data_IF_705394590945
#
_entry.id   IF_705394590945
#
_cell.length_a   1.000
_cell.length_b   1.000
_cell.length_c   1.000
_cell.angle_alpha   90.00
_cell.angle_beta   90.00
_cell.angle_gamma   90.00
#
_symmetry.space_group_name_H-M   'P 1'
#
loop_
_entity.id
_entity.type
_entity.pdbx_description
1 polymer ?
#
# COMPACT_ATOMS: atom_id res chain seq x y z
N UNK A 1 35.73 24.40 18.24
CA UNK A 1 35.73 25.83 17.54
C UNK A 1 35.26 25.40 15.87
N UNK A 2 33.69 25.66 15.65
CA UNK A 2 33.66 26.27 13.88
C UNK A 2 34.92 26.73 13.35
N UNK A 3 35.14 25.90 12.37
CA UNK A 3 36.87 26.68 11.26
C UNK A 3 35.98 27.79 10.77
N UNK A 4 36.87 28.64 10.78
CA UNK A 4 36.29 30.09 10.18
C UNK A 4 36.48 30.23 9.01
N UNK A 5 37.20 29.35 8.19
CA UNK A 5 37.74 29.40 7.00
C UNK A 5 36.55 27.96 5.91
N UNK A 6 36.32 27.19 6.72
CA UNK A 6 35.33 26.48 6.31
C UNK A 6 33.76 26.35 7.11
N UNK A 7 32.93 26.73 6.32
CA UNK A 7 31.57 27.51 6.45
C UNK A 7 30.77 26.30 5.73
N UNK A 8 30.01 25.29 6.42
CA UNK A 8 29.31 24.14 5.63
C UNK A 8 27.83 24.12 5.43
N UNK A 9 27.39 23.91 4.80
CA UNK A 9 25.91 24.14 4.45
C UNK A 9 25.77 25.72 4.18
N UNK A 10 25.66 26.55 3.99
CA UNK A 10 25.30 28.02 3.48
C UNK A 10 23.82 27.28 2.88
N UNK A 11 22.65 28.16 3.32
CA UNK A 11 21.38 27.91 2.52
C UNK A 11 21.67 27.68 0.70
N UNK A 12 21.92 28.79 -0.08
CA UNK A 12 22.09 28.62 -1.10
C UNK A 12 22.90 27.32 -1.82
N UNK A 13 24.43 26.95 -1.40
CA UNK A 13 24.62 25.07 -1.34
C UNK A 13 22.80 24.37 -0.72
N UNK A 14 22.39 24.97 0.22
CA UNK A 14 21.50 23.32 0.33
C UNK A 14 20.38 23.19 -0.97
N UNK A 15 20.21 24.66 -1.17
CA UNK A 15 18.95 24.97 -2.19
C UNK A 15 19.53 24.55 -3.83
N UNK A 16 20.84 24.70 -3.58
CA UNK A 16 21.03 24.00 -4.71
C UNK A 16 21.01 22.24 -4.91
N UNK A 17 21.82 22.05 -3.94
CA UNK A 17 22.22 20.37 -3.93
C UNK A 17 20.65 20.01 -4.10
N UNK A 18 19.60 20.42 -3.18
CA UNK A 18 18.14 20.04 -3.09
C UNK A 18 17.40 20.29 -4.28
N UNK A 19 17.83 21.01 -5.58
CA UNK A 19 17.75 21.58 -6.59
C UNK A 19 18.03 19.88 -7.72
N UNK A 20 18.94 19.83 -7.36
CA UNK A 20 19.85 18.83 -7.88
C UNK A 20 19.49 17.54 -7.80
N UNK A 21 19.14 17.20 -6.58
CA UNK A 21 18.60 15.84 -6.24
C UNK A 21 17.52 15.98 -6.62
N UNK A 22 16.05 17.20 -6.39
CA UNK A 22 15.13 16.44 -7.52
C UNK A 22 15.16 16.11 -8.51
N UNK A 23 15.76 17.01 -9.53
CA UNK A 23 16.32 16.85 -11.12
C UNK A 23 16.73 15.36 -11.47
N UNK A 24 17.61 15.02 -10.31
CA UNK A 24 18.12 13.95 -10.20
C UNK A 24 17.31 12.65 -10.49
N UNK A 25 16.20 12.80 -9.48
CA UNK A 25 15.00 11.80 -9.37
C UNK A 25 14.08 11.73 -9.88
N UNK A 26 13.62 12.90 -10.66
CA UNK A 26 13.07 13.64 -12.02
C UNK A 26 13.43 12.15 -13.40
N UNK A 27 14.96 12.78 -13.28
CA UNK A 27 15.09 12.16 -14.47
C UNK A 27 15.62 10.58 -14.30
N UNK A 28 15.84 10.20 -13.57
CA UNK A 28 15.63 8.83 -13.24
C UNK A 28 14.94 8.21 -12.86
N UNK A 29 14.42 8.57 -11.82
CA UNK A 29 12.84 8.02 -11.29
C UNK A 29 11.66 7.49 -12.15
N UNK A 30 10.59 6.64 -11.38
CA UNK A 30 9.59 6.65 -11.93
C UNK A 30 8.61 7.14 -11.65
N UNK A 31 7.60 7.41 -12.03
CA UNK A 31 5.97 7.74 -11.35
C UNK A 31 5.53 6.61 -10.39
N UNK A 32 5.32 6.65 -9.22
CA UNK A 32 4.34 6.20 -8.63
C UNK A 32 3.60 6.69 -8.11
N UNK A 33 2.04 5.92 -7.22
CA UNK A 33 0.98 6.74 -6.87
C UNK A 33 1.12 6.53 -4.88
N UNK A 34 1.75 7.48 -4.87
CA UNK A 34 1.35 7.55 -3.24
C UNK A 34 -0.11 7.72 -2.59
N UNK A 35 -0.38 6.56 -1.61
CA UNK A 35 -1.50 6.08 -1.34
C UNK A 35 -1.63 6.46 0.30
N UNK A 36 -2.34 7.86 0.85
CA UNK A 36 -2.21 7.54 2.24
C UNK A 36 -3.11 6.80 2.71
N UNK A 37 -2.93 6.47 4.50
CA UNK A 37 -3.69 5.40 5.12
C UNK A 37 -4.36 6.55 5.73
N UNK A 38 -6.14 6.27 5.41
CA UNK A 38 -6.97 7.08 6.60
C UNK A 38 -7.47 5.79 7.43
N UNK A 39 -6.92 6.28 9.02
CA UNK A 39 -7.48 5.13 9.66
C UNK A 39 -8.72 5.86 10.40
N UNK A 40 -10.00 4.56 10.65
CA UNK A 40 -11.04 5.07 10.81
C UNK A 40 -11.31 4.23 12.14
N UNK A 41 -11.00 2.91 12.50
CA UNK A 41 -11.64 2.89 13.73
C UNK A 41 -10.05 2.39 14.84
N UNK A 42 -8.84 2.99 15.27
CA UNK A 42 -7.72 2.52 15.74
C UNK A 42 -8.08 2.17 17.04
N UNK A 43 -7.91 1.26 17.28
CA UNK A 43 -7.49 0.64 19.15
C UNK A 43 -6.36 0.45 19.43
N UNK A 44 -6.82 1.66 20.65
CA UNK A 44 -6.38 2.34 21.53
C UNK A 44 -5.26 1.48 22.13
N UNK A 45 -5.05 0.39 22.51
CA UNK A 45 -4.37 -0.85 23.30
C UNK A 45 -3.69 -1.61 22.31
N UNK A 46 -4.18 -1.83 21.03
CA UNK A 46 -3.26 -2.48 19.82
C UNK A 46 -2.33 -1.77 19.47
N UNK A 47 -3.35 -0.45 18.88
CA UNK A 47 -2.43 0.58 17.90
C UNK A 47 -3.28 -0.02 16.21
N UNK A 48 -3.70 -1.16 16.53
CA UNK A 48 -4.41 -1.42 14.98
C UNK A 48 -5.40 -0.65 14.56
N UNK A 49 -5.32 -0.27 13.08
CA UNK A 49 -6.78 -0.17 12.70
C UNK A 49 -7.18 -1.52 11.67
N UNK A 50 -8.27 -2.08 11.60
CA UNK A 50 -9.06 -3.23 11.14
C UNK A 50 -9.54 -2.77 9.78
N UNK A 51 -10.08 -1.29 9.62
CA UNK A 51 -10.77 -0.46 8.49
C UNK A 51 -10.14 0.26 8.00
N UNK A 52 -9.20 0.39 7.90
CA UNK A 52 -8.03 1.09 7.16
C UNK A 52 -8.75 1.61 5.87
N UNK A 53 -8.89 2.96 5.29
CA UNK A 53 -9.21 3.29 4.24
C UNK A 53 -8.57 4.13 3.54
N UNK A 54 -7.97 4.07 1.72
CA UNK A 54 -7.33 4.60 0.76
C UNK A 54 -8.38 5.20 -0.08
N UNK A 55 -8.24 6.77 0.06
CA UNK A 55 -9.25 7.60 -0.43
C UNK A 55 -8.44 8.24 -1.44
N UNK A 56 -7.34 8.35 -1.44
CA UNK A 56 -6.68 9.64 -2.00
C UNK A 56 -5.21 8.67 -2.85
N UNK A 57 -4.98 9.54 -4.30
CA UNK A 57 -3.95 8.50 -4.67
C UNK A 57 -2.92 10.16 -5.43
N UNK A 58 -1.59 10.48 -4.91
CA UNK A 58 -0.88 11.00 -5.40
C UNK A 58 0.43 10.80 -6.21
N UNK A 59 0.69 11.12 -7.80
CA UNK A 59 1.60 11.01 -8.31
C UNK A 59 2.80 11.63 -7.78
N UNK A 60 4.26 10.65 -7.64
CA UNK A 60 5.08 11.46 -7.17
C UNK A 60 6.37 10.11 -7.84
N UNK A 61 6.65 11.15 -8.34
CA UNK A 61 8.13 10.46 -9.18
C UNK A 61 9.27 9.82 -7.49
N UNK A 62 9.34 8.75 -7.71
CA UNK A 62 10.43 7.63 -6.95
C UNK A 62 11.15 7.20 -7.60
N UNK A 63 12.78 7.16 -7.47
CA UNK A 63 13.81 6.30 -7.98
C UNK A 63 13.96 5.15 -7.22
N UNK A 64 13.88 3.66 -7.90
CA UNK A 64 14.61 2.42 -7.66
C UNK A 64 15.43 2.04 -6.89
N UNK A 65 16.40 1.75 -5.74
CA UNK A 65 17.70 1.84 -5.17
C UNK A 65 18.04 0.63 -6.15
N UNK A 66 17.32 -0.42 -5.77
CA UNK A 66 17.34 -1.77 -6.06
C UNK A 66 17.42 -2.11 -7.92
N UNK A 67 18.46 -2.40 -8.66
CA UNK A 67 18.87 -2.95 -9.52
C UNK A 67 18.36 -4.09 -10.20
N UNK A 68 18.25 -4.77 -9.15
CA UNK A 68 17.32 -6.31 -9.11
C UNK A 68 15.86 -6.23 -9.40
N UNK A 69 15.16 -4.99 -9.29
CA UNK A 69 13.81 -5.14 -9.27
C UNK A 69 13.79 -5.53 -8.14
N UNK A 70 12.68 -6.57 -7.25
CA UNK A 70 12.52 -6.61 -6.49
C UNK A 70 13.27 -7.95 -6.07
N UNK A 71 13.89 -7.49 -4.69
CA UNK A 71 14.43 -8.93 -3.78
C UNK A 71 13.88 -9.41 -3.40
N UNK A 72 13.33 -10.88 -3.72
CA UNK A 72 12.12 -10.81 -3.31
C UNK A 72 12.22 -12.63 -3.65
N UNK A 73 13.68 -13.65 -4.45
CA UNK A 73 14.06 -14.65 -4.11
C UNK A 73 14.77 -15.38 -2.94
N UNK A 74 14.39 -14.38 -1.78
CA UNK A 74 14.90 -15.09 -0.43
C UNK A 74 14.97 -15.79 0.55
N UNK A 75 13.17 -16.01 0.75
CA UNK A 75 12.80 -17.21 1.47
C UNK A 75 11.29 -17.80 0.89
N UNK A 76 12.04 -18.92 0.18
CA UNK A 76 10.74 -19.66 -0.33
C UNK A 76 10.17 -20.62 0.85
N UNK A 77 10.99 -20.90 1.87
CA UNK A 77 10.45 -21.65 2.96
C UNK A 77 10.87 -21.23 4.13
N UNK A 78 9.61 -20.67 4.33
CA UNK A 78 9.04 -20.28 5.48
C UNK A 78 9.15 -21.83 6.86
N UNK A 79 9.51 -21.32 8.50
CA UNK A 79 8.64 -22.70 8.87
C UNK A 79 7.12 -23.10 8.80
N UNK A 80 6.67 -21.90 8.52
CA UNK A 80 4.83 -22.48 8.11
C UNK A 80 4.57 -22.50 7.11
N UNK A 81 5.31 -22.71 5.76
CA UNK A 81 4.95 -22.57 4.41
C UNK A 81 5.46 -21.95 3.85
N UNK A 82 5.11 -21.92 2.24
CA UNK A 82 5.24 -20.82 1.22
C UNK A 82 4.84 -19.88 0.94
N UNK A 83 6.40 -18.86 1.44
CA UNK A 83 5.88 -17.48 1.32
C UNK A 83 6.83 -16.90 0.49
N UNK A 84 6.25 -15.66 -0.76
CA UNK A 84 7.25 -14.64 -1.46
C UNK A 84 6.96 -13.81 -1.14
N UNK A 85 8.28 -13.42 -0.02
CA UNK A 85 8.12 -11.53 0.26
C UNK A 85 9.06 -10.82 -1.30
N UNK A 86 7.92 -10.20 -1.70
CA UNK A 86 8.69 -9.11 -2.93
C UNK A 86 9.04 -7.84 -1.92
N UNK A 87 10.28 -7.23 -1.62
CA UNK A 87 10.20 -6.45 -1.09
C UNK A 87 11.11 -5.56 -1.98
N UNK A 88 11.11 -4.14 -2.15
CA UNK A 88 11.91 -2.97 -2.63
C UNK A 88 12.45 -1.62 -1.67
N UNK A 89 13.47 -1.11 -1.81
CA UNK A 89 13.92 0.00 -1.46
C UNK A 89 13.43 1.32 -2.53
N UNK A 90 12.92 2.22 -2.30
CA UNK A 90 12.76 3.58 -3.15
C UNK A 90 13.22 4.80 -2.26
N UNK A 91 13.86 5.91 -2.94
CA UNK A 91 14.30 6.78 -2.75
C UNK A 91 13.44 8.29 -2.93
N UNK A 92 12.97 9.03 -2.97
CA UNK A 92 11.79 9.90 -2.57
C UNK A 92 12.46 11.35 -2.12
N UNK A 93 12.66 11.97 -2.63
CA UNK A 93 12.98 13.84 -2.68
C UNK A 93 12.30 14.38 -1.43
N UNK A 94 12.39 14.69 -0.36
CA UNK A 94 12.09 14.97 0.52
C UNK A 94 11.34 16.73 0.27
N UNK A 95 11.86 17.38 -0.39
CA UNK A 95 11.19 18.63 -1.09
C UNK A 95 9.96 17.96 -1.96
N UNK A 96 10.41 17.27 -2.66
CA UNK A 96 8.94 16.63 -3.72
C UNK A 96 7.85 15.89 -3.06
N UNK A 97 7.88 15.11 -1.50
CA UNK A 97 7.03 15.07 -1.06
C UNK A 97 5.95 15.39 -0.31
N UNK A 98 7.11 16.53 0.42
CA UNK A 98 6.05 17.86 0.98
C UNK A 98 5.37 19.04 0.36
N UNK A 99 5.46 19.09 -1.24
CA UNK A 99 4.81 19.65 -1.84
C UNK A 99 4.16 18.80 -2.20
N UNK A 100 3.77 17.58 -3.05
CA UNK A 100 3.15 16.54 -3.79
C UNK A 100 1.73 16.44 -2.45
N UNK A 101 2.53 15.54 -1.60
CA UNK A 101 1.64 14.64 -0.65
C UNK A 101 0.97 15.91 1.12
N UNK A 102 2.52 16.07 1.07
CA UNK A 102 2.35 17.13 2.43
C UNK A 102 1.15 18.00 2.57
N UNK A 103 1.54 18.92 1.78
CA UNK A 103 0.42 20.34 1.68
C UNK A 103 -1.11 19.80 1.60
N UNK A 104 -1.77 18.63 1.42
CA UNK A 104 -2.97 18.76 1.45
C UNK A 104 -3.49 17.48 2.57
N UNK A 105 -2.22 17.50 3.79
CA UNK A 105 -2.60 17.71 4.85
C UNK A 105 -3.73 16.24 4.98
N UNK A 106 -3.67 15.00 4.27
CA UNK A 106 -4.56 13.97 4.64
C UNK A 106 -3.73 12.90 4.91
N UNK A 107 -2.36 13.16 5.27
CA UNK A 107 -1.31 11.83 5.90
C UNK A 107 -1.58 12.23 7.32
N UNK A 108 -1.44 11.15 7.89
CA UNK A 108 -1.47 10.90 9.62
C UNK A 108 -0.45 11.53 10.02
N UNK A 109 1.34 11.95 9.48
CA UNK A 109 1.85 12.61 9.88
C UNK A 109 2.55 13.79 8.29
N UNK A 110 2.20 15.03 8.30
CA UNK A 110 2.24 15.97 7.01
C UNK A 110 3.96 16.27 6.86
N UNK A 111 4.56 15.63 7.81
CA UNK A 111 6.30 15.72 8.15
C UNK A 111 7.11 14.93 6.75
N UNK A 112 6.57 13.75 6.80
CA UNK A 112 7.40 12.58 6.59
C UNK A 112 6.36 11.49 6.07
N UNK A 113 6.59 10.64 4.74
CA UNK A 113 5.84 9.55 4.79
C UNK A 113 5.53 8.43 5.83
N UNK A 114 4.72 7.91 6.15
CA UNK A 114 4.25 7.31 6.97
C UNK A 114 4.35 5.56 6.93
N UNK A 115 4.84 4.83 7.24
CA UNK A 115 4.72 3.27 7.96
C UNK A 115 2.91 2.84 7.71
N UNK A 116 2.80 1.74 6.65
CA UNK A 116 1.57 1.36 6.45
C UNK A 116 0.55 2.06 5.41
N UNK A 117 0.86 3.36 4.68
CA UNK A 117 0.95 3.88 3.46
C UNK A 117 1.25 3.09 2.08
N UNK A 118 0.46 3.28 1.49
CA UNK A 118 0.34 2.18 0.73
C UNK A 118 1.32 3.10 -1.31
N UNK A 119 1.52 2.37 -1.94
CA UNK A 119 2.49 2.96 -3.08
C UNK A 119 1.91 1.85 -4.14
N UNK A 120 1.32 2.43 -5.68
CA UNK A 120 0.82 1.92 -6.74
C UNK A 120 2.03 1.93 -7.81
N UNK A 121 2.50 1.10 -8.18
CA UNK A 121 3.55 1.06 -9.42
C UNK A 121 2.74 0.97 -10.58
N UNK A 122 2.70 1.47 -11.40
CA UNK A 122 2.19 1.81 -12.60
C UNK A 122 2.67 0.37 -13.98
N UNK A 123 3.68 0.74 -14.17
CA UNK A 123 4.09 -0.46 -14.69
C UNK A 123 4.37 -1.89 -14.71
N UNK A 124 4.32 -2.14 -13.21
CA UNK A 124 3.88 -3.66 -13.08
C UNK A 124 2.72 -3.80 -12.55
N UNK A 125 1.72 -2.88 -12.75
CA UNK A 125 0.42 -3.02 -11.66
C UNK A 125 0.58 -3.72 -10.17
N UNK A 126 1.85 -3.06 -9.37
CA UNK A 126 1.55 -3.49 -8.13
C UNK A 126 1.63 -2.53 -7.24
N UNK A 127 0.44 -3.24 -5.95
CA UNK A 127 0.60 -2.60 -4.70
C UNK A 127 1.49 -3.24 -3.94
N UNK A 128 2.42 -1.91 -3.49
CA UNK A 128 3.46 -1.96 -2.20
C UNK A 128 3.20 -1.24 -1.13
N UNK A 129 3.16 -1.75 0.26
CA UNK A 129 3.26 -1.30 1.55
C UNK A 129 3.93 -0.70 2.05
N UNK A 130 4.41 0.27 2.60
CA UNK A 130 5.45 1.31 3.09
C UNK A 130 5.89 0.67 4.45
N UNK A 131 6.47 -0.35 4.38
CA UNK A 131 7.31 -0.90 5.98
C UNK A 131 8.33 -0.19 6.85
N UNK A 132 8.88 0.48 6.01
CA UNK A 132 9.97 1.06 6.57
C UNK A 132 10.42 2.36 6.18
N UNK A 133 10.26 3.22 6.96
CA UNK A 133 10.56 4.51 6.11
C UNK A 133 12.16 5.71 7.08
N UNK A 134 12.83 5.30 5.82
CA UNK A 134 14.33 5.53 6.79
C UNK A 134 14.38 7.46 6.87
N UNK A 135 14.31 7.76 8.05
CA UNK A 135 14.41 9.35 7.76
C UNK A 135 15.32 9.74 8.65
N UNK A 136 16.16 9.14 8.97
CA UNK A 136 17.66 9.73 9.94
C UNK A 136 18.36 8.92 9.15
N UNK A 137 19.30 8.94 8.08
CA UNK A 137 20.16 8.37 7.57
C UNK A 137 21.46 9.29 8.54
N UNK A 138 22.34 8.58 8.62
CA UNK A 138 23.54 8.85 9.50
C UNK A 138 24.65 9.70 8.78
N UNK A 139 24.10 9.76 7.40
CA UNK A 139 25.10 10.84 6.45
C UNK A 139 24.29 11.62 6.13
N UNK A 140 23.90 13.24 6.54
CA UNK A 140 23.25 14.17 6.19
C UNK A 140 24.44 15.34 5.32
N UNK A 141 24.24 15.15 4.26
CA UNK A 141 25.06 16.33 3.46
C UNK A 141 24.89 17.70 4.11
N UNK A 142 25.63 18.24 3.78
CA UNK A 142 25.65 20.19 4.20
C UNK A 142 24.63 19.96 5.24
N UNK A 143 24.21 19.19 6.28
CA UNK A 143 23.09 19.32 7.83
C UNK A 143 21.99 19.24 7.10
N UNK A 144 21.81 18.87 6.18
CA UNK A 144 20.52 18.34 5.98
C UNK A 144 20.20 16.91 5.10
N UNK A 145 19.11 16.09 5.28
CA UNK A 145 18.42 15.19 4.86
C UNK A 145 17.57 15.65 3.94
N UNK A 146 17.65 15.10 2.59
CA UNK A 146 17.28 15.49 1.20
C UNK A 146 16.37 14.36 0.98
N UNK A 147 16.42 13.41 1.54
CA UNK A 147 15.58 12.04 0.41
C UNK A 147 15.04 11.24 1.54
N UNK A 148 13.96 10.19 1.35
CA UNK A 148 13.71 9.97 2.22
C UNK A 148 14.00 8.36 1.34
N UNK A 149 14.35 7.28 2.03
CA UNK A 149 14.26 6.25 1.64
C UNK A 149 13.30 5.11 2.21
N UNK A 150 12.72 4.41 1.40
CA UNK A 150 10.99 3.46 1.86
C UNK A 150 11.49 2.35 1.35
N UNK A 151 11.26 1.57 2.76
CA UNK A 151 11.62 -0.14 2.13
C UNK A 151 9.63 -0.11 2.52
N UNK A 152 9.54 -1.27 1.28
CA UNK A 152 8.58 -1.29 0.87
C UNK A 152 7.95 -2.93 0.05
N UNK A 153 7.07 -3.23 0.75
CA UNK A 153 6.87 -5.17 0.73
C UNK A 153 5.40 -5.29 -0.02
N UNK A 154 5.28 -6.38 -0.79
CA UNK A 154 4.21 -6.68 -1.31
C UNK A 154 2.54 -6.30 -0.76
N UNK A 155 1.96 -5.54 -1.57
CA UNK A 155 0.85 -5.13 -0.15
C UNK A 155 0.07 -6.49 -0.27
N UNK A 156 -0.54 -7.34 0.64
CA UNK A 156 -1.17 -8.23 1.00
C UNK A 156 -2.77 -7.81 1.23
N UNK A 157 -3.62 -7.42 0.53
CA UNK A 157 -5.02 -7.44 0.12
C UNK A 157 -5.86 -7.83 1.47
N UNK A 158 -6.34 -6.89 2.95
CA UNK A 158 -7.26 -8.19 4.01
C UNK A 158 -8.15 -7.23 4.14
N UNK A 159 -9.25 -6.32 3.93
CA UNK A 159 -10.05 -5.91 4.44
C UNK A 159 -10.46 -4.27 4.63
N UNK A 160 -9.48 -3.79 3.81
CA UNK A 160 -9.31 -2.50 3.84
C UNK A 160 -9.69 -1.97 2.41
N UNK A 161 -10.46 -0.65 2.49
CA UNK A 161 -11.64 -0.01 1.22
C UNK A 161 -10.26 1.13 0.80
N UNK A 162 -10.49 0.48 -0.70
CA UNK A 162 -9.97 1.64 -1.53
C UNK A 162 -11.10 2.30 -2.40
N UNK A 163 -10.62 3.18 -1.95
CA UNK A 163 -11.88 4.52 -2.94
C UNK A 163 -10.89 5.66 -3.45
N UNK A 164 -9.89 5.45 -4.72
CA UNK A 164 -9.21 6.31 -5.11
C UNK A 164 -9.23 6.79 -5.91
N UNK A 165 -10.80 6.85 -6.58
CA UNK A 165 -11.30 7.28 -7.92
C UNK A 165 -10.05 6.52 -9.21
N UNK A 166 -8.96 6.13 -8.70
CA UNK A 166 -8.25 5.16 -10.07
C UNK A 166 -8.23 3.92 -10.12
N UNK A 167 -8.82 3.68 -11.89
CA UNK A 167 -9.95 2.72 -12.14
C UNK A 167 -8.38 1.37 -11.49
N UNK A 168 -7.31 1.69 -12.11
CA UNK A 168 -6.33 0.66 -12.33
C UNK A 168 -6.06 0.22 -10.71
N UNK A 169 -6.43 1.31 -9.59
CA UNK A 169 -6.60 0.79 -7.94
C UNK A 169 -7.36 0.41 -6.94
N UNK A 170 -8.45 0.55 -7.67
CA UNK A 170 -9.48 0.34 -7.47
C UNK A 170 -10.09 -0.84 -7.82
N UNK A 171 -9.52 -1.37 -8.47
CA UNK A 171 -10.03 -2.92 -9.09
C UNK A 171 -8.98 -4.02 -8.09
N UNK A 172 -8.02 -3.66 -7.08
CA UNK A 172 -7.97 -4.46 -6.55
C UNK A 172 -9.11 -5.19 -5.02
N UNK A 173 -9.60 -3.67 -4.85
CA UNK A 173 -11.03 -4.20 -4.34
C UNK A 173 -11.97 -5.03 -4.81
N UNK A 174 -11.98 -5.13 -6.06
CA UNK A 174 -13.05 -5.35 -6.93
C UNK A 174 -12.96 -7.23 -7.12
N UNK A 175 -11.20 -7.31 -7.07
CA UNK A 175 -10.94 -8.83 -7.56
C UNK A 175 -10.84 -9.70 -6.32
N UNK A 176 -10.83 -9.26 -5.27
CA UNK A 176 -11.34 -9.62 -3.79
C UNK A 176 -13.04 -10.35 -3.67
N UNK A 177 -13.81 -9.18 -4.40
CA UNK A 177 -15.28 -9.57 -4.36
C UNK A 177 -15.04 -10.10 -5.73
N UNK A 178 -15.34 -12.07 -5.20
CA UNK A 178 -15.09 -12.75 -6.52
C UNK A 178 -17.13 -12.47 -6.73
N UNK A 179 -17.43 -11.40 -7.07
CA UNK A 179 -18.50 -10.75 -7.54
C UNK A 179 -19.15 -11.54 -8.74
N UNK A 180 -20.27 -12.64 -8.16
CA UNK A 180 -21.05 -13.02 -9.53
C UNK A 180 -21.17 -12.13 -10.58
N UNK A 181 -20.94 -10.87 -10.46
CA UNK A 181 -21.74 -10.20 -11.44
C UNK A 181 -20.44 -9.84 -12.38
N UNK A 182 -19.15 -10.63 -12.05
CA UNK A 182 -17.85 -10.53 -13.46
C UNK A 182 -18.17 -11.95 -13.83
N UNK A 183 -18.55 -12.83 -13.48
CA UNK A 183 -18.36 -13.85 -14.10
C UNK A 183 -19.87 -15.02 -13.33
N UNK A 184 -20.95 -14.47 -14.29
CA UNK A 184 -21.82 -15.10 -14.47
C UNK A 184 -22.21 -16.40 -14.18
N UNK A 185 -20.90 -17.42 -14.26
CA UNK A 185 -20.89 -19.20 -14.34
C UNK A 185 -20.34 -19.48 -13.46
N UNK A 186 -20.17 -18.53 -12.26
CA UNK A 186 -19.63 -19.03 -10.92
C UNK A 186 -20.52 -18.84 -10.11
N UNK A 187 -21.21 -19.58 -9.67
CA UNK A 187 -22.61 -19.39 -8.95
C UNK A 187 -21.32 -19.23 -7.51
N UNK A 188 -21.48 -18.59 -6.76
CA UNK A 188 -20.53 -17.82 -5.82
C UNK A 188 -21.72 -18.99 -4.74
N UNK A 189 -21.93 -19.63 -4.36
CA UNK A 189 -22.52 -20.39 -3.12
C UNK A 189 -22.68 -19.82 -2.03
N UNK A 190 -23.42 -19.06 -2.31
CA UNK A 190 -23.77 -18.12 -0.92
C UNK A 190 -24.35 -19.77 0.20
N UNK A 191 -23.22 -19.72 0.62
CA UNK A 191 -24.07 -20.80 2.37
C UNK A 191 -25.05 -20.65 2.57
N UNK A 192 -25.79 -19.33 2.37
CA UNK A 192 -26.61 -18.79 3.42
C UNK A 192 -27.97 -18.99 2.41
N UNK A 193 -27.48 -18.65 1.28
CA UNK A 193 -28.76 -18.29 0.28
C UNK A 193 -29.28 -19.76 -0.28
N UNK A 194 -27.91 -20.88 -0.27
CA UNK A 194 -28.18 -22.03 -0.17
C UNK A 194 -28.51 -23.14 0.71
N UNK A 195 -28.60 -22.63 1.61
CA UNK A 195 -29.44 -23.28 2.95
C UNK A 195 -30.80 -22.83 3.22
N UNK A 196 -31.01 -21.18 2.78
CA UNK A 196 -32.57 -21.22 3.06
C UNK A 196 -33.36 -21.70 1.77
N UNK A 197 -32.75 -22.01 0.39
CA UNK A 197 -33.25 -22.93 -0.80
C UNK A 197 -33.26 -24.19 -0.12
N UNK A 198 -32.56 -24.58 0.13
CA UNK A 198 -32.48 -26.39 0.77
C UNK A 198 -33.66 -26.63 2.07
N UNK A 199 -33.85 -25.06 2.80
CA UNK A 199 -34.80 -25.45 3.82
C UNK A 199 -36.27 -24.98 3.10
N UNK A 200 -36.29 -24.36 2.29
CA UNK A 200 -37.69 -24.35 1.42
C UNK A 200 -37.71 -25.44 0.82
N UNK A 201 -37.10 -26.32 0.06
CA UNK A 201 -37.36 -27.48 -0.72
C UNK A 201 -37.65 -28.42 0.26
N UNK A 202 -37.06 -28.55 1.23
CA UNK A 202 -37.43 -29.64 2.58
C UNK A 202 -38.49 -29.42 3.25
N UNK A 203 -39.20 -27.79 3.19
CA UNK A 203 -40.34 -27.94 3.95
C UNK A 203 -41.55 -27.95 2.77
N UNK A 204 -41.16 -28.07 1.80
CA UNK A 204 -41.86 -28.28 0.05
C UNK A 204 -42.32 -29.95 0.22
N UNK A 205 -41.20 -30.87 0.53
CA UNK A 205 -41.58 -32.00 0.82
C UNK A 205 -42.36 -32.55 1.97
N UNK A 206 -43.55 -32.71 2.24
CA UNK A 206 -45.17 -32.50 3.18
C UNK A 206 -44.65 -34.31 3.36
N UNK A 207 -43.89 -34.55 4.38
CA UNK A 207 -43.68 -35.60 4.75
C UNK A 207 -45.07 -36.17 5.38
N UNK A 208 -45.71 -37.59 4.26
CA UNK A 208 -46.79 -38.18 5.24
C UNK A 208 -46.65 -39.12 6.16
N UNK A 209 -46.57 -38.51 7.68
CA UNK A 209 -46.48 -39.08 8.98
C UNK A 209 -47.57 -40.91 9.00
N UNK A 210 -48.41 -40.54 8.14
CA UNK A 210 -49.48 -42.04 8.04
C UNK A 210 -48.71 -43.22 6.58
N UNK A 211 -47.83 -42.09 6.17
CA UNK A 211 -47.43 -43.41 5.16
C UNK A 211 -45.28 -43.03 5.13
N UNK A 212 -44.84 -43.41 5.70
CA UNK A 212 -43.39 -42.61 6.02
C UNK A 212 -42.70 -43.33 4.54
N UNK A 213 -43.00 -44.44 3.93
CA UNK A 213 -42.11 -45.02 3.07
C UNK A 213 -42.82 -44.96 1.49
N UNK A 214 -44.42 -44.44 1.62
CA UNK A 214 -44.73 -43.74 -0.27
C UNK A 214 -44.91 -45.63 -0.73
N UNK A 215 -45.88 -46.35 -0.32
CA UNK A 215 -46.30 -47.47 -1.30
C UNK A 215 -47.67 -46.78 -2.37
#
# INVERSE_FOLDING_TARGET
>A
MPNVYFSQGTRNEQYLLEDLIVESISIWGQQFYYIPRTLVAKDEILGEDRLSKFKDAYPIDMYLESVDGFEGQGAFIQKFGLMMEQSATLTVARRTWERVVGRHGKTILPSRPCEGDLLYFPLTKGLFEIKFVDHQDPFYQLKKLYVYKLQVELFQYSSEKMETGIADIDVFQTLKTFDTTINPNVDVVDSYGDNTKFKTAATAVVFDTNNPFGE
#
